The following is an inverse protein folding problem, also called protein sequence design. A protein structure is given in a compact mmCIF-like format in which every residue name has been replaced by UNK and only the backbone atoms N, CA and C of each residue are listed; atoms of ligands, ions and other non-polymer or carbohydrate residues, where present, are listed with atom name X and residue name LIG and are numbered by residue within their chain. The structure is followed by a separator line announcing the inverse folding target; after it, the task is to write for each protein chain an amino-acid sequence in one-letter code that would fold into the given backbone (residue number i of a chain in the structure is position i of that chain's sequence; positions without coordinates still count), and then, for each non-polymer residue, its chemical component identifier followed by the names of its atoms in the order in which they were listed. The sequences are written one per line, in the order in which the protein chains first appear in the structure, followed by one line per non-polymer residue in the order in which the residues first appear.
data_IF_400488029656
#
_entry.id   IF_400488029656
#
_cell.length_a   1.000
_cell.length_b   1.000
_cell.length_c   1.000
_cell.angle_alpha   90.00
_cell.angle_beta   90.00
_cell.angle_gamma   90.00
#
_symmetry.space_group_name_H-M   'P 1'
#
loop_
_entity.id
_entity.type
_entity.pdbx_description
1 polymer ?
#
# COMPACT_ATOMS: atom_id res chain seq x y z
N UNK A 1 -3.56 -20.56 10.21
CA UNK A 1 -4.84 -21.92 10.67
C UNK A 1 -4.86 -22.99 9.48
N UNK A 2 -5.60 -22.38 8.09
CA UNK A 2 -6.08 -22.85 7.33
C UNK A 2 -4.79 -23.41 6.39
N UNK A 3 -3.70 -23.54 6.46
CA UNK A 3 -2.63 -24.00 6.15
C UNK A 3 -1.95 -25.17 6.93
N UNK A 4 -1.89 -25.08 8.28
CA UNK A 4 -2.02 -25.97 9.28
C UNK A 4 -1.89 -27.02 9.40
N UNK A 5 -1.42 -28.17 9.46
CA UNK A 5 -1.65 -29.75 9.62
C UNK A 5 -1.67 -29.97 11.30
N UNK A 6 -2.19 -31.10 11.16
CA UNK A 6 -2.02 -32.23 12.81
C UNK A 6 -0.40 -32.37 12.83
N UNK A 7 -0.60 -32.15 14.26
CA UNK A 7 1.45 -32.38 13.94
C UNK A 7 2.30 -31.28 13.95
N UNK A 8 1.93 -30.38 12.89
CA UNK A 8 2.54 -29.00 13.12
C UNK A 8 2.62 -27.93 14.44
N UNK A 9 3.83 -27.26 14.57
CA UNK A 9 4.27 -26.49 15.87
C UNK A 9 3.65 -25.01 15.41
N UNK A 10 3.10 -24.40 16.11
CA UNK A 10 3.11 -23.14 16.10
C UNK A 10 3.42 -22.20 17.30
N UNK A 11 3.59 -21.11 16.94
CA UNK A 11 3.71 -20.06 18.02
C UNK A 11 2.07 -19.03 18.22
N UNK A 12 2.42 -19.20 19.36
CA UNK A 12 1.11 -18.37 19.83
C UNK A 12 1.30 -17.57 20.71
N UNK A 13 1.60 -16.03 20.97
CA UNK A 13 2.17 -14.89 21.89
C UNK A 13 3.99 -15.65 21.86
N UNK A 14 3.85 -15.63 23.30
CA UNK A 14 5.28 -15.72 23.68
C UNK A 14 5.52 -18.02 23.92
N UNK A 15 4.37 -18.70 23.65
CA UNK A 15 4.43 -19.98 23.69
C UNK A 15 4.72 -20.65 22.61
N UNK A 16 4.60 -21.74 22.22
CA UNK A 16 5.05 -22.87 21.62
C UNK A 16 4.29 -23.85 21.80
N UNK A 17 3.26 -24.56 20.71
CA UNK A 17 1.86 -25.51 20.56
C UNK A 17 2.03 -26.37 19.48
N UNK A 18 2.34 -27.57 19.62
CA UNK A 18 1.55 -28.55 18.66
C UNK A 18 0.53 -28.64 18.31
N UNK A 19 -0.38 -28.88 16.86
CA UNK A 19 -1.46 -29.44 16.61
C UNK A 19 -2.22 -30.32 16.61
N UNK A 20 -2.45 -30.85 17.97
CA UNK A 20 -2.89 -32.35 18.02
C UNK A 20 -4.45 -32.89 16.73
N UNK A 21 -5.17 -31.79 16.89
CA UNK A 21 -6.84 -31.79 16.40
C UNK A 21 -7.28 -30.43 15.52
N UNK A 22 -7.66 -30.91 14.00
CA UNK A 22 -8.62 -29.76 13.26
C UNK A 22 -9.80 -29.65 13.34
N UNK A 23 -10.70 -29.20 13.76
CA UNK A 23 -12.06 -29.60 13.63
C UNK A 23 -12.51 -28.27 12.84
N UNK A 24 -14.47 -28.34 12.64
CA UNK A 24 -14.95 -27.72 11.78
C UNK A 24 -14.92 -25.95 12.69
N UNK A 25 -14.89 -26.19 14.32
CA UNK A 25 -15.07 -24.64 14.83
C UNK A 25 -13.48 -24.20 15.85
N UNK A 26 -12.96 -25.25 15.92
CA UNK A 26 -11.48 -25.21 16.96
C UNK A 26 -10.37 -26.29 16.65
N UNK A 27 -9.20 -25.99 17.14
CA UNK A 27 -8.23 -26.12 16.76
C UNK A 27 -7.84 -26.57 18.28
N UNK A 28 -7.00 -28.12 18.37
CA UNK A 28 -6.94 -28.38 19.79
C UNK A 28 -5.50 -28.88 19.41
N UNK A 29 -4.69 -28.10 20.78
CA UNK A 29 -3.32 -27.58 20.67
C UNK A 29 -3.12 -28.34 21.79
N UNK A 30 -1.38 -28.70 22.21
CA UNK A 30 -0.70 -28.63 23.78
C UNK A 30 0.74 -28.19 23.53
N UNK A 31 1.27 -27.71 24.82
CA UNK A 31 1.94 -27.05 24.71
C UNK A 31 3.61 -27.71 24.36
N UNK A 32 4.46 -26.97 23.47
CA UNK A 32 5.32 -28.00 22.90
C UNK A 32 6.59 -27.30 22.97
N UNK A 33 7.14 -27.18 24.70
CA UNK A 33 8.26 -25.98 24.57
C UNK A 33 9.54 -26.50 24.05
N UNK A 34 10.52 -26.09 23.53
CA UNK A 34 12.11 -26.10 22.80
C UNK A 34 11.80 -26.69 21.62
N UNK A 35 10.32 -26.80 20.94
CA UNK A 35 10.34 -27.15 19.60
C UNK A 35 10.33 -25.78 18.95
N UNK A 36 11.12 -26.10 17.49
CA UNK A 36 10.96 -25.08 16.70
C UNK A 36 9.80 -24.83 16.12
N UNK A 37 9.23 -23.77 16.39
CA UNK A 37 8.15 -23.37 15.46
C UNK A 37 7.95 -22.51 14.48
N UNK A 38 6.60 -22.66 13.86
CA UNK A 38 6.47 -21.78 12.46
C UNK A 38 5.27 -20.58 12.91
N UNK A 39 5.29 -19.27 13.36
CA UNK A 39 4.22 -18.24 12.47
C UNK A 39 3.42 -17.96 12.00
N UNK A 40 2.49 -18.43 12.66
CA UNK A 40 0.85 -18.47 11.98
C UNK A 40 0.87 -16.92 11.31
N UNK A 41 1.31 -16.99 9.81
CA UNK A 41 1.14 -15.66 9.11
C UNK A 41 -0.36 -15.28 9.49
N UNK A 42 -0.45 -14.10 10.15
CA UNK A 42 -2.15 -13.24 10.48
C UNK A 42 -2.12 -12.46 9.22
N UNK A 43 -2.10 -12.42 8.09
CA UNK A 43 -2.42 -11.31 7.26
C UNK A 43 -3.80 -11.30 7.12
N UNK A 44 -4.11 -10.05 8.31
CA UNK A 44 -5.48 -9.33 7.66
C UNK A 44 -5.45 -9.18 6.27
N UNK A 45 -6.62 -9.26 5.72
CA UNK A 45 -6.77 -8.66 4.75
C UNK A 45 -7.61 -7.36 4.93
N UNK A 46 -6.40 -6.52 4.90
CA UNK A 46 -6.74 -5.04 5.01
C UNK A 46 -6.82 -4.55 3.47
N UNK A 47 -8.33 -4.13 2.85
CA UNK A 47 -8.49 -3.03 2.08
C UNK A 47 -7.10 -1.95 1.55
N UNK A 48 -6.55 -1.50 2.68
CA UNK A 48 -6.21 -0.59 2.10
C UNK A 48 -6.47 0.81 2.26
N UNK A 49 -6.36 2.16 2.62
CA UNK A 49 -6.77 3.01 2.71
C UNK A 49 -7.79 3.52 1.26
N UNK A 50 -8.92 4.18 1.12
CA UNK A 50 -9.63 4.41 0.04
C UNK A 50 -9.73 5.68 -0.45
N UNK A 51 -9.80 6.07 -1.90
CA UNK A 51 -8.98 6.41 -2.63
C UNK A 51 -9.45 7.80 -2.28
N UNK A 52 -10.84 8.28 -2.10
CA UNK A 52 -11.89 8.93 -1.66
C UNK A 52 -11.25 10.28 -0.26
N UNK A 53 -10.85 8.98 0.75
CA UNK A 53 -10.39 8.89 2.05
C UNK A 53 -9.15 9.62 1.76
N UNK A 54 -8.76 8.91 1.02
CA UNK A 54 -6.86 9.59 0.89
C UNK A 54 -6.76 11.17 0.13
N UNK A 55 -8.05 11.36 -1.07
CA UNK A 55 -7.58 12.49 -0.95
C UNK A 55 -8.12 13.98 -0.30
N UNK A 56 -9.41 13.11 0.34
CA UNK A 56 -9.81 14.00 1.56
C UNK A 56 -8.47 14.37 2.25
N UNK A 57 -7.54 13.34 3.02
CA UNK A 57 -6.98 13.59 3.80
C UNK A 57 -5.36 14.25 3.17
N UNK A 58 -5.24 14.13 1.79
CA UNK A 58 -4.63 15.07 0.97
C UNK A 58 -5.20 16.55 1.25
N UNK A 59 -6.14 17.10 0.25
CA UNK A 59 -6.54 17.96 0.53
C UNK A 59 -6.39 18.75 2.44
N UNK A 60 -7.22 17.91 3.37
CA UNK A 60 -6.86 18.80 4.92
C UNK A 60 -5.54 19.05 4.89
N UNK A 61 -4.29 18.12 4.54
CA UNK A 61 -3.06 18.45 4.73
C UNK A 61 -2.32 19.39 4.29
N UNK A 62 -2.81 19.87 2.44
CA UNK A 62 -3.25 21.00 1.65
C UNK A 62 -3.16 22.45 2.93
N UNK A 63 -4.80 22.37 2.82
CA UNK A 63 -5.36 23.39 3.86
C UNK A 63 -4.61 23.72 5.08
N UNK A 64 -4.14 22.54 5.68
CA UNK A 64 -3.27 23.03 6.78
C UNK A 64 -2.03 23.41 6.65
N UNK A 65 -1.58 23.30 5.66
CA UNK A 65 0.25 23.80 4.87
C UNK A 65 0.08 25.22 4.73
N UNK A 66 -1.13 25.72 4.14
CA UNK A 66 -1.73 27.22 4.00
C UNK A 66 -1.75 27.70 5.17
N UNK A 67 -2.30 27.03 6.26
CA UNK A 67 -2.44 27.65 7.21
C UNK A 67 -1.29 28.16 8.57
N UNK A 68 0.48 27.29 7.82
CA UNK A 68 1.52 27.18 8.71
C UNK A 68 2.22 28.27 8.72
N UNK A 69 2.62 28.84 9.73
CA UNK A 69 2.98 30.21 9.85
C UNK A 69 4.67 29.30 9.85
N UNK A 70 5.29 29.85 8.81
CA UNK A 70 7.02 29.06 9.36
C UNK A 70 7.54 30.23 9.90
N UNK A 71 8.73 29.72 10.61
CA UNK A 71 9.51 30.48 11.23
C UNK A 71 10.28 30.98 10.56
N UNK A 72 10.96 32.32 10.66
CA UNK A 72 11.94 33.46 10.13
C UNK A 72 13.10 32.35 10.66
N UNK A 73 14.36 32.30 10.45
CA UNK A 73 15.23 32.22 11.57
C UNK A 73 15.46 33.41 11.96
N UNK A 74 15.90 33.33 13.72
CA UNK A 74 16.06 33.91 14.48
C UNK A 74 16.82 35.12 14.16
N UNK A 75 16.78 36.02 13.62
CA UNK A 75 17.69 36.74 13.38
C UNK A 75 18.34 37.51 14.97
N UNK A 76 18.98 37.13 15.59
CA UNK A 76 19.79 37.83 16.91
C UNK A 76 19.27 37.41 18.12
N UNK A 77 20.03 36.24 18.76
CA UNK A 77 20.01 36.66 20.23
C UNK A 77 19.19 37.11 21.48
N UNK A 78 18.44 36.69 21.78
CA UNK A 78 17.61 37.89 22.42
C UNK A 78 17.39 35.83 23.43
N UNK A 79 17.74 35.47 24.68
CA UNK A 79 17.54 34.25 25.18
C UNK A 79 16.36 34.47 26.31
N UNK A 80 15.16 35.58 25.86
CA UNK A 80 14.34 35.38 27.06
C UNK A 80 12.71 35.55 26.83
N UNK A 81 12.56 34.57 25.68
CA UNK A 81 11.45 34.79 25.35
C UNK A 81 11.10 33.08 24.68
N UNK A 82 11.44 32.26 25.83
CA UNK A 82 10.66 30.72 25.71
C UNK A 82 9.41 30.22 25.76
N UNK A 83 8.16 31.38 26.42
CA UNK A 83 6.64 31.77 26.03
C UNK A 83 6.37 31.83 24.25
N UNK A 84 7.20 32.51 23.66
CA UNK A 84 6.67 33.41 22.20
C UNK A 84 6.90 32.18 22.00
N UNK A 85 8.12 30.96 21.74
CA UNK A 85 8.12 30.08 20.39
C UNK A 85 6.92 29.14 20.08
N UNK A 86 5.86 28.34 21.23
CA UNK A 86 4.62 27.85 21.01
C UNK A 86 3.43 28.37 20.04
N UNK A 87 3.50 29.74 20.06
CA UNK A 87 2.25 30.58 19.63
C UNK A 87 2.19 30.18 17.78
N UNK A 88 3.47 29.81 17.16
CA UNK A 88 3.48 30.56 15.60
C UNK A 88 3.54 29.52 14.76
N UNK A 89 2.56 28.79 15.26
CA UNK A 89 2.68 27.04 14.21
C UNK A 89 1.17 27.26 12.97
N UNK A 90 0.40 27.26 13.45
CA UNK A 90 -0.75 27.55 12.91
C UNK A 90 -1.75 29.04 12.85
N UNK A 91 -2.18 30.12 11.76
CA UNK A 91 -2.80 31.05 12.09
C UNK A 91 -4.11 30.60 12.46
N UNK A 92 -4.71 31.97 12.96
CA UNK A 92 -5.96 31.88 13.80
C UNK A 92 -7.08 31.05 13.65
N UNK A 93 -7.37 30.80 12.61
CA UNK A 93 -8.18 30.33 11.72
C UNK A 93 -8.02 29.42 11.77
N UNK A 94 -6.94 28.18 11.44
CA UNK A 94 -7.01 26.92 11.35
C UNK A 94 -6.70 26.50 12.89
N UNK A 95 -6.28 26.93 13.82
CA UNK A 95 -6.27 26.59 14.61
C UNK A 95 -7.82 26.61 15.71
N UNK A 96 -8.43 27.48 15.48
CA UNK A 96 -10.04 27.46 15.59
C UNK A 96 -10.76 26.14 14.95
N UNK A 97 -10.52 26.05 13.87
CA UNK A 97 -10.88 24.72 13.53
C UNK A 97 -10.99 23.29 14.04
N UNK A 98 -9.56 23.24 13.97
CA UNK A 98 -9.17 22.08 14.54
C UNK A 98 -9.43 22.11 15.95
N UNK A 99 -9.37 22.79 16.95
CA UNK A 99 -9.78 22.65 18.59
C UNK A 99 -11.62 22.89 17.88
N UNK A 100 -12.46 22.90 17.00
CA UNK A 100 -13.60 22.76 16.62
C UNK A 100 -14.03 21.05 16.31
N UNK A 101 -12.95 20.72 15.55
CA UNK A 101 -12.53 19.24 15.04
C UNK A 101 -12.28 18.42 16.51
N UNK A 102 -12.13 19.10 17.24
CA UNK A 102 -11.73 17.89 18.36
C UNK A 102 -10.47 17.83 18.72
N UNK A 103 -9.27 18.61 18.18
CA UNK A 103 -7.99 18.59 18.73
C UNK A 103 -7.57 19.74 19.74
N UNK A 104 -6.83 19.01 20.99
CA UNK A 104 -6.63 19.75 21.93
C UNK A 104 -5.22 20.63 21.33
N UNK A 105 -4.50 21.32 22.54
CA UNK A 105 -3.32 22.36 21.85
C UNK A 105 -2.38 21.21 21.78
N UNK A 106 -2.12 20.33 22.34
CA UNK A 106 -0.72 19.63 22.52
C UNK A 106 -1.18 18.74 21.04
N UNK A 107 -2.03 18.42 20.67
CA UNK A 107 -2.55 17.69 19.32
C UNK A 107 -2.49 18.72 18.04
N UNK A 108 -2.73 19.78 18.33
CA UNK A 108 -2.46 20.88 17.53
C UNK A 108 -1.30 21.51 17.20
N UNK A 109 -0.04 21.20 18.16
CA UNK A 109 1.13 21.21 18.22
C UNK A 109 1.82 20.39 17.43
N UNK A 110 2.05 19.62 17.50
CA UNK A 110 2.49 18.41 17.65
C UNK A 110 2.10 17.91 15.59
N UNK A 111 0.90 18.28 15.27
CA UNK A 111 0.83 18.46 14.51
C UNK A 111 1.33 19.37 12.75
N UNK A 112 1.11 20.76 13.65
CA UNK A 112 2.08 21.78 12.99
C UNK A 112 3.60 21.28 12.96
N UNK A 113 4.15 20.46 14.08
CA UNK A 113 5.71 20.73 13.72
C UNK A 113 5.84 19.72 13.24
N UNK A 114 4.88 18.76 12.62
CA UNK A 114 4.99 17.61 12.14
C UNK A 114 5.14 18.05 10.66
N UNK A 115 4.15 19.09 10.34
CA UNK A 115 4.18 19.52 8.93
C UNK A 115 5.71 20.35 8.71
N UNK A 116 5.89 21.10 9.49
CA UNK A 116 7.10 22.04 9.49
C UNK A 116 8.45 21.11 9.20
N UNK A 117 8.55 20.57 10.07
CA UNK A 117 9.79 19.43 9.59
C UNK A 117 9.48 18.71 8.85
N UNK A 118 8.21 18.49 7.80
CA UNK A 118 8.06 17.80 6.55
C UNK A 118 8.54 18.81 5.44
N UNK A 119 8.21 20.13 6.12
CA UNK A 119 8.42 21.15 4.63
C UNK A 119 10.13 21.54 4.67
N UNK A 120 10.72 21.53 5.86
CA UNK A 120 11.81 21.74 6.39
C UNK A 120 13.02 20.53 5.25
N UNK A 121 12.41 19.41 5.87
CA UNK A 121 13.33 18.53 4.89
C UNK A 121 13.51 18.31 3.28
N UNK A 122 11.62 18.22 2.84
CA UNK A 122 11.36 18.22 1.13
C UNK A 122 11.54 19.26 0.20
N UNK A 123 10.96 20.52 1.10
CA UNK A 123 10.56 21.80 0.47
C UNK A 123 9.42 21.98 0.28
N UNK A 124 8.50 21.11 0.16
CA UNK A 124 6.99 20.98 -0.23
C UNK A 124 6.38 19.64 1.20
N UNK A 125 4.98 19.67 0.96
CA UNK A 125 3.97 18.65 1.73
C UNK A 125 3.52 17.93 1.03
N UNK A 126 3.45 17.11 1.20
CA UNK A 126 2.59 15.34 0.14
C UNK A 126 1.23 15.74 0.55
N UNK A 127 0.99 16.16 -0.52
CA UNK A 127 -0.99 16.59 -0.62
C UNK A 127 -1.74 16.14 -1.50
N UNK A 128 -3.10 16.11 -2.02
CA UNK A 128 -3.87 15.74 -2.81
C UNK A 128 -3.16 16.08 -3.91
N UNK A 129 -3.08 17.45 -4.21
CA UNK A 129 -2.16 17.91 -5.49
C UNK A 129 -0.68 17.98 -5.39
N UNK A 130 0.54 17.62 -4.36
CA UNK A 130 2.06 17.49 -4.36
C UNK A 130 2.13 16.45 -3.97
N UNK A 131 2.55 15.76 -4.99
CA UNK A 131 3.56 13.87 -4.52
C UNK A 131 5.37 14.55 -4.03
N UNK A 132 5.21 14.00 -3.17
CA UNK A 132 6.95 14.30 -3.19
C UNK A 132 7.72 13.06 -3.44
N UNK A 133 8.79 13.09 -4.07
CA UNK A 133 10.18 12.10 -4.05
C UNK A 133 11.18 12.20 -3.22
N UNK A 134 11.69 11.45 -2.81
CA UNK A 134 12.87 11.28 -1.86
C UNK A 134 13.64 10.46 -2.08
N UNK A 135 14.81 10.64 -2.70
CA UNK A 135 15.51 10.19 -3.33
C UNK A 135 16.86 9.94 -1.99
N UNK A 136 17.51 8.76 -1.47
CA UNK A 136 19.00 8.26 -0.30
C UNK A 136 19.14 7.23 -0.70
N UNK A 137 20.43 7.10 -0.30
CA UNK A 137 21.05 5.81 -0.26
C UNK A 137 20.63 5.37 1.09
N UNK A 138 20.59 4.07 1.55
CA UNK A 138 20.31 3.23 2.58
C UNK A 138 22.37 2.90 2.98
N UNK A 139 21.96 2.25 3.81
CA UNK A 139 23.04 2.01 4.66
C UNK A 139 23.63 0.72 3.78
N UNK A 140 23.47 -0.13 2.75
CA UNK A 140 24.28 -0.69 2.24
C UNK A 140 24.72 -0.13 0.72
N UNK A 141 24.69 1.24 0.92
CA UNK A 141 24.58 1.88 -0.51
C UNK A 141 23.47 1.91 -2.08
N UNK A 142 22.82 0.97 -1.62
CA UNK A 142 21.34 1.09 -2.32
C UNK A 142 20.67 2.42 -2.78
N UNK A 143 20.21 2.42 -4.10
CA UNK A 143 19.23 3.87 -3.72
C UNK A 143 17.57 3.25 -3.27
N UNK A 144 17.34 4.34 -2.60
CA UNK A 144 16.12 4.27 -1.96
C UNK A 144 15.17 5.41 -2.32
N UNK A 145 14.11 5.34 -3.47
CA UNK A 145 13.42 6.05 -3.79
C UNK A 145 11.97 5.85 -3.06
N UNK A 146 11.38 6.73 -2.35
CA UNK A 146 10.13 7.06 -1.75
C UNK A 146 9.32 8.02 -2.39
N UNK A 147 8.21 7.85 -2.69
CA UNK A 147 7.00 8.35 -3.24
C UNK A 147 5.59 8.64 -2.12
N UNK A 148 6.52 9.87 -1.43
CA UNK A 148 4.81 10.51 -0.67
C UNK A 148 3.79 10.55 -1.30
N UNK A 149 2.61 10.15 -0.92
CA UNK A 149 1.23 10.26 -1.68
C UNK A 149 0.05 9.40 -0.81
N UNK A 150 -0.76 10.24 -0.60
CA UNK A 150 -2.23 10.29 0.22
C UNK A 150 -2.70 8.86 -0.12
N UNK A 151 -2.93 8.81 -1.82
CA UNK A 151 -4.01 8.34 -1.99
C UNK A 151 -4.28 6.75 -1.78
N UNK A 152 -3.86 6.31 -1.39
CA UNK A 152 -3.44 4.95 -0.39
C UNK A 152 -3.23 3.52 -1.71
N UNK A 153 -3.15 2.67 -0.91
CA UNK A 153 -2.41 1.33 -1.00
C UNK A 153 -3.23 0.18 -2.60
N UNK A 154 -4.30 0.69 -2.18
CA UNK A 154 -5.34 0.51 -3.68
C UNK A 154 -4.83 1.12 -4.84
N UNK A 155 -4.62 2.20 -4.71
CA UNK A 155 -4.23 3.24 -5.82
C UNK A 155 -2.11 2.53 -6.22
N UNK A 156 -1.64 2.07 -4.86
CA UNK A 156 -0.03 2.33 -4.83
C UNK A 156 0.52 0.73 -5.31
N UNK A 157 -0.24 0.05 -4.90
CA UNK A 157 0.05 -1.50 -5.72
C UNK A 157 -0.06 -1.57 -7.12
N UNK A 158 -1.18 -1.29 -7.75
CA UNK A 158 -1.09 -1.11 -9.16
C UNK A 158 0.09 -0.11 -9.73
N UNK A 159 -0.07 0.86 -9.06
CA UNK A 159 1.12 1.75 -9.55
C UNK A 159 2.67 1.26 -9.45
N UNK A 160 2.89 0.25 -8.41
CA UNK A 160 3.98 -0.12 -7.75
C UNK A 160 4.05 -1.78 -8.98
N UNK A 161 3.38 -2.07 -9.55
CA UNK A 161 3.28 -3.18 -10.08
C UNK A 161 4.14 -2.59 -11.45
N UNK A 162 3.16 -1.65 -11.96
CA UNK A 162 3.91 -1.13 -13.68
C UNK A 162 5.53 -0.30 -13.32
N UNK A 163 5.60 0.04 -12.18
CA UNK A 163 7.19 0.68 -11.96
C UNK A 163 7.70 -0.67 -12.03
N UNK A 164 7.27 -1.74 -11.25
CA UNK A 164 8.53 -3.03 -11.39
C UNK A 164 8.47 -3.65 -12.85
N UNK A 165 7.91 -3.72 -13.47
CA UNK A 165 7.83 -3.77 -15.17
C UNK A 165 8.66 -3.33 -15.72
N UNK A 166 8.34 -1.88 -15.25
CA UNK A 166 9.42 -0.73 -16.30
C UNK A 166 10.90 -1.37 -15.67
N UNK A 167 11.11 -0.83 -14.30
CA UNK A 167 12.19 -1.46 -13.81
C UNK A 167 12.89 -2.95 -14.96
N UNK A 168 12.27 -3.55 -14.78
CA UNK A 168 12.89 -5.28 -15.13
C UNK A 168 13.02 -5.20 -16.78
N UNK A 169 11.92 -4.05 -17.88
CA UNK A 169 12.26 -4.14 -19.13
C UNK A 169 13.33 -2.96 -19.04
N UNK A 170 13.60 -2.03 -18.59
CA UNK A 170 14.66 -1.20 -18.73
C UNK A 170 16.14 -1.78 -18.32
N UNK A 171 16.29 -1.89 -16.91
CA UNK A 171 17.58 -2.31 -16.26
C UNK A 171 17.82 -4.22 -16.34
N UNK A 172 17.03 -4.73 -16.86
CA UNK A 172 17.31 -6.72 -16.78
C UNK A 172 17.15 -7.17 -15.28
N UNK A 173 16.97 -6.49 -13.89
CA UNK A 173 16.42 -7.02 -12.93
C UNK A 173 15.22 -6.44 -12.15
N UNK A 174 14.28 -7.08 -11.21
CA UNK A 174 13.33 -7.17 -10.59
C UNK A 174 13.37 -6.32 -9.47
N UNK A 175 13.35 -5.21 -9.69
CA UNK A 175 13.64 -4.08 -8.35
C UNK A 175 12.58 -4.30 -7.64
N UNK A 176 13.21 -3.84 -6.27
CA UNK A 176 11.79 -4.20 -4.65
C UNK A 176 11.37 -3.18 -4.92
N UNK A 177 9.85 -3.28 -4.84
CA UNK A 177 8.78 -2.32 -4.98
C UNK A 177 8.13 -2.68 -3.77
N UNK A 178 7.85 -1.50 -2.94
CA UNK A 178 6.64 -1.71 -2.19
C UNK A 178 5.55 -0.59 -1.67
N UNK A 179 4.36 -1.09 -1.96
CA UNK A 179 3.27 -0.30 -1.71
C UNK A 179 2.56 -0.21 -0.05
N UNK A 180 2.42 1.26 0.10
CA UNK A 180 1.44 1.11 1.66
C UNK A 180 0.26 2.48 1.53
N UNK A 181 0.27 2.77 2.30
CA UNK A 181 -1.27 3.72 2.31
C UNK A 181 -0.86 5.01 1.90
N UNK A 182 0.57 4.88 2.53
CA UNK A 182 0.92 6.61 2.49
C UNK A 182 2.25 6.68 1.27
N UNK A 183 2.40 5.93 0.28
CA UNK A 183 3.05 5.74 -0.66
C UNK A 183 3.84 4.59 -1.37
N UNK A 184 5.18 4.89 -2.03
CA UNK A 184 5.39 3.93 -2.51
C UNK A 184 7.30 3.90 -2.16
N UNK A 185 7.66 2.70 -1.73
CA UNK A 185 8.73 2.28 -1.55
C UNK A 185 9.66 2.05 -2.83
N UNK A 186 11.04 2.75 -3.73
CA UNK A 186 11.23 1.61 -4.63
C UNK A 186 13.02 1.67 -3.80
N UNK A 187 13.28 -0.17 -3.59
CA UNK A 187 15.22 -0.04 -3.89
C UNK A 187 15.65 -0.83 -5.25
N UNK A 188 16.57 0.06 -5.07
CA UNK A 188 17.71 0.09 -6.56
C UNK A 188 19.23 -0.35 -6.10
N UNK A 189 19.43 -1.36 -6.60
CA UNK A 189 21.24 -1.71 -6.45
C UNK A 189 22.01 -0.60 -6.82
N UNK A 190 23.09 -0.30 -6.16
CA UNK A 190 24.17 0.60 -6.70
C UNK A 190 24.46 0.20 -7.86
N UNK A 191 24.94 1.59 -8.90
CA UNK A 191 25.83 1.28 -9.92
C UNK A 191 25.17 1.42 -11.48
N UNK A 192 24.16 2.24 -10.85
CA UNK A 192 23.07 2.53 -12.25
C UNK A 192 22.91 4.21 -12.41
N UNK A 193 24.15 4.99 -11.83
CA UNK A 193 24.24 6.29 -12.24
C UNK A 193 23.08 7.24 -11.60
N UNK A 194 23.05 8.25 -12.34
CA UNK A 194 21.98 9.36 -12.38
C UNK A 194 20.64 8.70 -12.77
N UNK A 195 19.42 8.27 -12.05
CA UNK A 195 18.32 7.34 -12.00
C UNK A 195 17.26 8.40 -12.89
N UNK A 196 16.63 7.82 -13.50
CA UNK A 196 15.78 9.20 -14.48
C UNK A 196 14.53 8.78 -13.76
N UNK A 197 14.18 9.10 -12.35
CA UNK A 197 13.14 8.88 -11.25
C UNK A 197 11.74 9.25 -12.38
N UNK A 198 11.60 10.64 -13.00
CA UNK A 198 10.34 10.76 -13.49
C UNK A 198 10.11 9.79 -14.36
N UNK A 199 10.99 9.33 -15.42
CA UNK A 199 10.32 8.42 -16.27
C UNK A 199 9.84 7.04 -15.59
N UNK A 200 10.69 6.53 -14.76
CA UNK A 200 10.17 5.53 -13.91
C UNK A 200 8.92 5.51 -13.45
N UNK A 201 8.34 6.60 -12.81
CA UNK A 201 7.06 6.99 -12.63
C UNK A 201 6.10 7.25 -12.92
N UNK A 202 6.56 8.20 -13.83
CA UNK A 202 5.50 8.67 -15.22
C UNK A 202 4.95 7.55 -15.78
N UNK A 203 3.54 7.48 -16.71
CA UNK A 203 3.16 6.78 -17.18
C UNK A 203 2.75 7.18 -18.79
N UNK A 204 2.24 6.94 -19.83
CA UNK A 204 0.89 7.19 -20.79
C UNK A 204 -0.41 6.30 -19.75
N UNK A 205 -1.54 6.66 -20.16
CA UNK A 205 -2.63 6.27 -19.01
C UNK A 205 -2.67 5.20 -20.11
N UNK A 206 -2.84 5.33 -21.06
CA UNK A 206 -2.96 3.76 -21.68
C UNK A 206 -2.01 2.59 -21.79
N UNK A 207 -0.90 3.11 -21.75
CA UNK A 207 0.03 1.73 -21.14
C UNK A 207 0.10 1.44 -20.11
N UNK A 208 -0.04 2.60 -18.93
CA UNK A 208 -0.33 2.10 -17.67
C UNK A 208 -1.67 1.16 -17.50
N UNK A 209 -2.60 0.88 -18.08
CA UNK A 209 -3.69 0.10 -17.78
C UNK A 209 -3.43 -1.13 -18.49
N UNK A 210 -2.58 -1.00 -19.92
CA UNK A 210 -2.44 -2.56 -20.24
C UNK A 210 -0.79 -3.09 -19.47
N UNK A 211 -0.29 -2.44 -18.92
CA UNK A 211 1.05 -2.93 -18.59
C UNK A 211 0.18 -3.71 -16.75
N UNK A 212 -0.48 -2.93 -16.17
CA UNK A 212 -0.87 -3.76 -15.07
C UNK A 212 -2.09 -4.66 -15.42
N UNK A 213 -3.42 -4.46 -16.51
CA UNK A 213 -3.94 -5.82 -16.65
C UNK A 213 -3.19 -6.63 -16.93
N UNK A 214 -2.13 -6.80 -18.02
CA UNK A 214 -1.27 -8.12 -18.06
C UNK A 214 -0.44 -8.52 -16.79
N UNK A 215 0.15 -7.67 -16.07
CA UNK A 215 1.02 -7.89 -14.78
C UNK A 215 -0.63 -9.05 -13.58
N UNK A 216 -1.29 -8.36 -13.88
CA UNK A 216 -2.76 -9.12 -13.03
C UNK A 216 -3.11 -10.29 -13.43
N UNK A 217 -3.44 -10.66 -14.65
CA UNK A 217 -3.69 -12.04 -15.02
C UNK A 217 -2.77 -13.09 -14.79
N UNK A 218 -1.58 -12.69 -14.55
CA UNK A 218 -0.27 -13.60 -14.06
C UNK A 218 -0.24 -13.75 -12.97
N UNK A 219 -0.61 -13.34 -11.92
CA UNK A 219 -0.47 -12.76 -10.66
C UNK A 219 -1.10 -13.99 -9.65
N UNK A 220 -0.37 -13.72 -8.75
CA UNK A 220 -1.19 -14.93 -7.48
C UNK A 220 -2.36 -14.20 -7.03
N UNK A 221 -3.01 -13.12 -7.40
CA UNK A 221 -3.48 -11.93 -7.20
C UNK A 221 -4.73 -12.49 -7.57
N UNK A 222 -4.79 -12.62 -9.01
CA UNK A 222 -5.74 -13.35 -9.74
C UNK A 222 -6.22 -14.65 -9.30
N UNK A 223 -5.37 -15.46 -9.52
CA UNK A 223 -5.89 -16.67 -9.30
C UNK A 223 -6.45 -16.68 -7.87
N UNK A 224 -5.75 -15.93 -6.95
CA UNK A 224 -6.50 -16.15 -5.34
C UNK A 224 -8.24 -15.74 -5.47
N UNK A 225 -8.56 -14.37 -6.70
CA UNK A 225 -9.88 -14.17 -6.64
C UNK A 225 -10.77 -14.83 -7.76
N UNK A 226 -10.02 -15.60 -9.02
CA UNK A 226 -10.51 -16.63 -9.24
C UNK A 226 -10.88 -17.79 -8.94
N UNK A 227 -10.62 -18.07 -7.65
CA UNK A 227 -11.25 -19.15 -6.80
C UNK A 227 -12.27 -18.89 -6.23
N UNK A 228 -11.96 -17.38 -5.83
CA UNK A 228 -13.18 -16.87 -4.80
C UNK A 228 -14.28 -16.84 -5.59
N UNK A 229 -14.48 -15.81 -7.16
CA UNK A 229 -15.48 -16.40 -8.08
C UNK A 229 -15.80 -17.17 -8.33
N UNK A 230 -15.12 -18.39 -8.91
CA UNK A 230 -15.46 -19.71 -9.31
C UNK A 230 -16.41 -20.32 -8.11
N UNK A 231 -16.03 -20.15 -6.71
CA UNK A 231 -16.56 -20.53 -5.56
C UNK A 231 -18.12 -20.25 -5.87
N UNK A 232 -18.31 -18.90 -5.50
CA UNK A 232 -19.39 -18.14 -5.76
C UNK A 232 -20.65 -18.54 -7.18
N UNK A 233 -19.50 -18.46 -8.18
CA UNK A 233 -20.37 -19.24 -9.27
C UNK A 233 -20.46 -20.44 -9.25
N UNK A 234 -20.43 -21.41 -8.16
CA UNK A 234 -20.53 -22.62 -8.16
C UNK A 234 -19.90 -23.41 -9.08
N UNK A 235 -18.86 -23.31 -9.91
CA UNK A 235 -17.78 -23.40 -10.85
C UNK A 235 -17.19 -24.70 -10.22
N UNK A 236 -16.97 -24.39 -8.64
CA UNK A 236 -16.02 -25.16 -7.93
C UNK A 236 -17.18 -26.57 -7.01
N UNK A 237 -16.98 -27.42 -6.58
CA UNK A 237 -17.53 -28.72 -6.02
C UNK A 237 -17.63 -28.08 -4.57
N UNK A 238 -19.33 -28.08 -4.42
CA UNK A 238 -19.09 -27.30 -2.58
C UNK A 238 -18.95 -28.75 -1.48
N UNK A 239 -18.35 -28.06 -0.82
CA UNK A 239 -17.94 -28.43 0.20
C UNK A 239 -18.96 -29.26 0.83
N UNK A 240 -18.55 -30.90 1.18
CA UNK A 240 -19.74 -31.17 2.04
C UNK A 240 -19.83 -30.99 3.38
N UNK A 241 -21.06 -30.89 4.18
CA UNK A 241 -21.12 -30.70 5.53
C UNK A 241 -20.25 -31.36 6.56
N UNK A 242 -19.25 -30.89 7.45
CA UNK A 242 -18.13 -31.54 8.17
C UNK A 242 -17.04 -32.47 7.42
N UNK A 243 -16.80 -32.15 6.22
CA UNK A 243 -15.68 -32.40 5.57
C UNK A 243 -14.63 -31.15 5.41
N UNK A 244 -13.54 -30.84 5.93
CA UNK A 244 -12.83 -30.14 5.05
C UNK A 244 -12.40 -30.68 3.91
N UNK A 245 -12.00 -29.02 3.14
CA UNK A 245 -11.34 -29.54 2.15
C UNK A 245 -9.88 -28.70 1.95
N UNK A 246 -8.35 -29.28 2.22
CA UNK A 246 -7.64 -28.87 2.16
C UNK A 246 -7.62 -27.76 1.18
N UNK A 247 -7.00 -26.78 1.43
CA UNK A 247 -6.68 -25.55 0.69
C UNK A 247 -5.81 -25.46 -0.28
N UNK A 248 -4.93 -26.40 -0.27
CA UNK A 248 -4.03 -26.97 -1.21
C UNK A 248 -5.17 -27.42 -2.33
N UNK A 249 -5.69 -28.20 -2.34
CA UNK A 249 -6.45 -28.84 -3.11
C UNK A 249 -7.58 -27.90 -3.94
N UNK A 250 -8.00 -27.40 -3.24
CA UNK A 250 -8.74 -25.79 -3.87
C UNK A 250 -8.60 -25.35 -4.61
N UNK A 251 -6.97 -25.05 -4.43
CA UNK A 251 -6.13 -23.94 -5.21
C UNK A 251 -5.95 -24.98 -6.48
N UNK A 252 -5.60 -26.17 -6.38
CA UNK A 252 -5.43 -27.46 -7.14
C UNK A 252 -6.70 -27.22 -8.59
N UNK A 253 -7.39 -27.56 -7.79
CA UNK A 253 -8.77 -27.45 -9.06
C UNK A 253 -9.26 -25.95 -9.39
N UNK A 254 -8.62 -25.01 -8.55
CA UNK A 254 -9.16 -23.61 -9.20
C UNK A 254 -8.15 -22.85 -10.09
N UNK A 255 -6.94 -23.45 -10.07
CA UNK A 255 -5.97 -23.36 -11.44
C UNK A 255 -6.16 -24.30 -12.70
N UNK A 256 -6.62 -25.70 -12.30
CA UNK A 256 -6.95 -26.69 -13.51
C UNK A 256 -7.94 -25.78 -13.91
N UNK A 257 -9.78 -25.34 -13.31
CA UNK A 257 -10.82 -24.64 -13.87
C UNK A 257 -9.85 -23.41 -14.90
N UNK A 258 -9.08 -22.48 -14.24
CA UNK A 258 -8.32 -21.76 -14.97
C UNK A 258 -8.07 -21.84 -15.69
N UNK A 259 -6.81 -22.61 -15.80
CA UNK A 259 -6.51 -23.12 -17.57
C UNK A 259 -7.47 -23.60 -17.90
N UNK A 260 -8.28 -24.28 -17.56
CA UNK A 260 -9.51 -24.72 -19.06
C UNK A 260 -10.34 -23.17 -19.53
N UNK A 261 -10.56 -22.53 -18.78
CA UNK A 261 -11.40 -21.57 -19.01
C UNK A 261 -10.70 -20.26 -19.81
N UNK A 262 -9.31 -20.13 -19.72
CA UNK A 262 -8.48 -19.07 -20.58
C UNK A 262 -8.48 -19.32 -22.42
N UNK A 263 -8.81 -20.99 -22.31
CA UNK A 263 -9.25 -21.96 -23.52
C UNK A 263 -10.54 -21.29 -24.43
N UNK A 264 -11.19 -20.74 -23.44
CA UNK A 264 -12.61 -19.93 -23.60
C UNK A 264 -12.53 -18.65 -24.12
N UNK A 265 -13.12 -18.48 -25.08
CA UNK A 265 -12.69 -16.83 -25.52
C UNK A 265 -14.30 -16.21 -25.05
N UNK A 266 -13.47 -15.11 -24.24
CA UNK A 266 -15.21 -14.23 -23.64
C UNK A 266 -15.79 -15.15 -21.95
N UNK A 267 -14.93 -15.93 -21.38
CA UNK A 267 -15.59 -16.82 -20.56
C UNK A 267 -16.13 -15.77 -19.42
N UNK A 268 -17.24 -15.25 -19.08
CA UNK A 268 -17.68 -14.72 -18.40
C UNK A 268 -16.80 -14.41 -16.52
N UNK A 269 -16.40 -15.36 -16.13
CA UNK A 269 -15.98 -15.60 -15.30
C UNK A 269 -14.09 -14.68 -15.05
N UNK A 270 -13.21 -15.00 -15.71
CA UNK A 270 -12.70 -14.63 -16.34
C UNK A 270 -12.52 -12.78 -16.34
N UNK A 271 -13.39 -11.96 -16.67
CA UNK A 271 -13.33 -10.78 -16.52
C UNK A 271 -14.04 -10.46 -15.78
N UNK A 272 -14.79 -11.38 -14.85
CA UNK A 272 -15.45 -10.97 -13.68
C UNK A 272 -14.26 -10.85 -12.60
N UNK A 273 -13.23 -11.82 -12.62
CA UNK A 273 -12.13 -12.07 -12.13
C UNK A 273 -11.38 -10.54 -11.90
N UNK A 274 -11.24 -10.16 -13.65
CA UNK A 274 -10.33 -9.39 -14.20
C UNK A 274 -10.80 -7.90 -13.24
N UNK A 275 -12.20 -7.67 -13.52
CA UNK A 275 -12.81 -6.86 -13.07
C UNK A 275 -12.64 -6.28 -11.26
N UNK A 276 -12.76 -7.26 -10.56
CA UNK A 276 -12.82 -7.29 -8.98
C UNK A 276 -11.00 -7.10 -8.94
N UNK A 277 -10.43 -7.70 -9.47
CA UNK A 277 -8.77 -7.49 -9.37
C UNK A 277 -8.31 -5.70 -9.47
N UNK A 278 -8.73 -5.43 -10.45
CA UNK A 278 -8.69 -4.23 -10.78
C UNK A 278 -9.57 -3.04 -10.51
N UNK A 279 -10.42 -2.82 -9.74
CA UNK A 279 -11.17 -2.23 -9.33
C UNK A 279 -11.85 -2.39 -7.89
N UNK A 280 -12.03 -3.57 -7.25
CA UNK A 280 -12.22 -3.24 -6.10
C UNK A 280 -10.89 -3.92 -4.82
N UNK A 281 -9.78 -4.81 -6.12
CA UNK A 281 -8.37 -4.55 -5.16
C UNK A 281 -7.93 -3.93 -5.16
N UNK A 282 -7.53 -3.92 -6.28
CA UNK A 282 -6.82 -1.95 -6.84
C UNK A 282 -7.90 -1.10 -7.49
N UNK A 283 -7.34 -0.04 -7.50
CA UNK A 283 -8.47 0.87 -7.92
C UNK A 283 -7.56 1.71 -8.76
N UNK A 284 -7.42 0.90 -10.42
CA UNK A 284 -6.86 1.22 -11.49
C UNK A 284 -7.53 2.75 -12.03
N UNK A 285 -9.28 2.88 -11.99
CA UNK A 285 -9.64 3.97 -12.51
C UNK A 285 -9.01 5.37 -11.93
N UNK A 286 -8.80 5.33 -10.30
CA UNK A 286 -8.27 6.46 -9.26
C UNK A 286 -6.68 6.61 -9.86
N UNK A 287 -6.15 5.46 -10.05
CA UNK A 287 -4.81 5.62 -10.51
C UNK A 287 -4.51 6.28 -11.60
N UNK A 288 -5.37 6.35 -12.71
CA UNK A 288 -5.65 6.63 -14.07
C UNK A 288 -5.87 8.06 -14.45
N UNK A 289 -6.93 8.31 -13.32
CA UNK A 289 -6.80 9.87 -13.19
C UNK A 289 -5.93 10.84 -12.55
N UNK A 290 -5.02 10.09 -11.37
CA UNK A 290 -3.81 10.33 -11.25
C UNK A 290 -2.63 10.78 -11.69
N UNK A 291 -2.49 9.98 -12.68
CA UNK A 291 -1.85 9.73 -13.79
C UNK A 291 -2.19 11.31 -14.94
N UNK A 292 -3.51 11.04 -15.45
CA UNK A 292 -3.87 12.36 -15.91
C UNK A 292 -3.55 13.94 -15.34
N UNK A 293 -4.15 13.89 -14.28
CA UNK A 293 -3.36 14.79 -13.40
C UNK A 293 -2.05 14.99 -13.37
N UNK A 294 -1.18 14.35 -13.50
CA UNK A 294 0.63 14.81 -13.41
C UNK A 294 0.81 14.89 -14.69
N UNK A 295 0.13 14.47 -15.85
CA UNK A 295 0.80 14.94 -17.13
C UNK A 295 -0.10 15.99 -17.62
N UNK A 296 -1.65 16.56 -16.87
CA UNK A 296 -1.98 18.03 -17.13
C UNK A 296 -1.09 19.15 -15.93
N UNK A 297 -0.21 18.45 -14.93
CA UNK A 297 0.53 19.57 -14.34
C UNK A 297 -0.79 19.81 -12.98
N UNK A 298 -2.01 19.01 -13.07
CA UNK A 298 -2.75 19.71 -11.54
C UNK A 298 -2.51 18.48 -10.99
N UNK A 299 -1.60 17.52 -10.65
CA UNK A 299 -0.74 16.94 -9.82
C UNK A 299 0.35 17.15 -9.81
N UNK A 300 1.45 17.88 -8.99
CA UNK A 300 2.27 17.93 -8.91
C UNK A 300 3.58 16.83 -8.44
N UNK A 301 4.46 16.66 -9.01
CA UNK A 301 5.58 15.15 -8.74
C UNK A 301 6.76 16.51 -8.26
N UNK A 302 7.08 16.70 -7.38
CA UNK A 302 8.41 17.68 -6.54
C UNK A 302 9.37 16.70 -5.99
N UNK A 303 10.87 16.81 -6.69
CA UNK A 303 11.75 15.92 -5.93
C UNK A 303 12.68 16.32 -5.74
#
# INVERSE_FOLDING_TARGET
VYESRVGDVITLGTSTWQIQEITRDRVVVVPAPGRTARLPFWHGDQDGRDYGFGLAQGRLTRELSQGLHRREPAKNGDQNTAQTVLEAQFNRETAQRLERDGLDHNAISNLAKLLDEQCEATGTIPSDRDLVVERCRDEGGDWRIIIHSPYGRRVHEPWALAITTRIKQRFGFDGQVYAVDDGIVLRLPDGYGDLPTRELLLFDVDELQRIVETQVGESVLYMARFRECAARSLFLPRTRPGKRVPLWQQRLKAAQLLNAARTCKNFPLLLETARECLQDVYDLPALRTIMTGLHAGTILLSE
#
